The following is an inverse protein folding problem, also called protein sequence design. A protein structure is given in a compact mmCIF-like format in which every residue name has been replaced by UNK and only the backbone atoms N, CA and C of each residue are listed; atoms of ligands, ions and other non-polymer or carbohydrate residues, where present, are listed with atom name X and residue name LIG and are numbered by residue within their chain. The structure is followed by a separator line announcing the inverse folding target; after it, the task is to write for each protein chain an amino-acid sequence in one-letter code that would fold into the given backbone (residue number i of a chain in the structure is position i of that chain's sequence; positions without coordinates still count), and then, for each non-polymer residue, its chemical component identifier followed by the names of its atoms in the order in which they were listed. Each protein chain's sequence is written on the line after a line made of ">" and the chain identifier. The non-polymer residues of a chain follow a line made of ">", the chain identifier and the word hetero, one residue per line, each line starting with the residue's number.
data_IF_246097621009
#
_entry.id   IF_246097621009
#
_cell.length_a   1.000
_cell.length_b   1.000
_cell.length_c   1.000
_cell.angle_alpha   90.00
_cell.angle_beta   90.00
_cell.angle_gamma   90.00
#
_symmetry.space_group_name_H-M   'P 1'
#
loop_
_entity.id
_entity.type
_entity.pdbx_description
1 polymer ?
#
# COMPACT_ATOMS: atom_id res chain seq x y z
N UNK A 1 1.05 8.37 -23.42
CA UNK A 1 2.67 9.40 -22.87
C UNK A 1 3.56 8.00 -23.14
N UNK A 2 4.07 7.84 -24.07
CA UNK A 2 4.94 6.91 -24.30
C UNK A 2 6.56 6.51 -24.07
N UNK A 3 7.06 6.03 -23.11
CA UNK A 3 8.47 6.38 -22.90
C UNK A 3 8.99 4.62 -23.14
N UNK A 4 10.35 4.53 -23.93
CA UNK A 4 11.20 3.25 -23.90
C UNK A 4 11.88 2.87 -22.49
N UNK A 5 11.49 1.63 -22.08
CA UNK A 5 13.29 1.16 -21.37
C UNK A 5 13.98 0.14 -22.02
N UNK A 6 15.06 -0.14 -21.92
CA UNK A 6 15.47 -1.43 -21.83
C UNK A 6 15.58 -2.20 -20.29
N UNK A 7 15.56 -3.43 -20.70
CA UNK A 7 16.03 -4.11 -19.85
C UNK A 7 17.45 -4.75 -19.50
N UNK A 8 18.23 -4.56 -18.47
CA UNK A 8 19.30 -4.87 -18.67
C UNK A 8 20.02 -6.35 -18.20
N UNK A 9 21.13 -6.90 -18.47
CA UNK A 9 21.17 -8.29 -17.97
C UNK A 9 21.00 -9.09 -16.74
N UNK A 10 20.95 -7.99 -15.53
CA UNK A 10 20.43 -8.17 -14.05
C UNK A 10 19.36 -8.16 -14.03
N UNK A 11 18.26 -7.67 -15.36
CA UNK A 11 16.49 -7.59 -15.16
C UNK A 11 16.08 -6.70 -14.57
N UNK A 12 17.33 -5.83 -14.88
CA UNK A 12 16.49 -3.64 -13.83
C UNK A 12 16.00 -3.22 -15.48
N UNK A 13 15.14 -2.47 -14.78
CA UNK A 13 14.31 -1.56 -15.83
C UNK A 13 14.59 -0.13 -15.26
N UNK A 14 14.82 0.81 -15.97
CA UNK A 14 15.18 2.01 -15.73
C UNK A 14 13.78 2.64 -15.48
N UNK A 15 13.11 3.39 -14.81
CA UNK A 15 11.70 3.97 -14.82
C UNK A 15 11.93 5.49 -15.71
N UNK A 16 12.14 5.98 -16.91
CA UNK A 16 12.20 7.15 -17.65
C UNK A 16 11.72 8.48 -16.61
N UNK A 17 12.32 9.43 -16.85
CA UNK A 17 11.94 10.62 -16.35
C UNK A 17 10.90 10.98 -16.37
N UNK A 18 9.89 11.18 -17.68
CA UNK A 18 8.22 11.11 -17.92
C UNK A 18 7.63 10.62 -16.89
N UNK A 19 8.16 9.20 -16.79
CA UNK A 19 6.92 8.22 -15.87
C UNK A 19 7.24 8.61 -14.50
N UNK A 20 8.04 8.75 -14.04
CA UNK A 20 9.05 9.18 -13.13
C UNK A 20 7.94 10.36 -12.28
N UNK A 21 8.28 11.88 -13.40
CA UNK A 21 7.44 12.80 -12.72
C UNK A 21 5.73 12.31 -12.77
N UNK A 22 5.66 11.90 -13.59
CA UNK A 22 3.45 11.20 -13.92
C UNK A 22 3.32 10.94 -12.51
N UNK A 23 4.14 9.51 -11.93
CA UNK A 23 3.31 8.86 -11.02
C UNK A 23 4.52 9.64 -9.73
N UNK A 24 4.98 10.89 -9.56
CA UNK A 24 5.36 11.09 -8.48
C UNK A 24 6.58 10.49 -7.95
N UNK A 25 6.94 9.49 -8.79
CA UNK A 25 8.53 8.96 -7.60
C UNK A 25 9.18 9.18 -7.47
N UNK A 26 9.85 9.50 -6.43
CA UNK A 26 11.39 9.51 -6.12
C UNK A 26 12.23 8.42 -5.38
N UNK A 27 13.40 8.59 -5.36
CA UNK A 27 14.57 7.44 -4.85
C UNK A 27 14.16 7.45 -3.55
N UNK A 28 13.95 5.90 -3.22
CA UNK A 28 13.32 5.20 -2.20
C UNK A 28 11.95 4.65 -2.15
N UNK A 29 11.00 5.30 -3.16
CA UNK A 29 10.04 4.91 -3.14
C UNK A 29 9.97 3.42 -3.00
N UNK A 30 8.49 2.77 -2.53
CA UNK A 30 8.73 1.42 -3.17
C UNK A 30 7.59 1.42 -4.21
N UNK A 31 6.91 0.42 -4.99
CA UNK A 31 6.08 0.54 -6.06
C UNK A 31 6.23 -1.19 -6.06
N UNK A 32 4.86 -1.27 -6.26
CA UNK A 32 3.98 -2.79 -6.30
C UNK A 32 3.75 -2.89 -8.09
N UNK A 33 4.08 -4.01 -8.85
CA UNK A 33 4.14 -4.45 -9.70
C UNK A 33 3.01 -5.51 -10.00
N UNK A 34 1.78 -5.58 -11.03
CA UNK A 34 0.73 -6.25 -10.90
C UNK A 34 1.14 -6.84 -12.28
N UNK A 35 0.80 -7.80 -12.75
CA UNK A 35 0.55 -8.57 -14.26
C UNK A 35 -0.62 -8.72 -14.50
N UNK A 36 -1.16 -8.24 -15.84
CA UNK A 36 -2.44 -8.27 -16.40
C UNK A 36 -2.50 -8.53 -17.64
N UNK A 37 -2.46 -10.22 -18.32
CA UNK A 37 -1.82 -10.39 -18.86
C UNK A 37 -0.86 -10.44 -19.80
N UNK A 38 -0.80 -9.73 -20.60
CA UNK A 38 0.84 -9.00 -21.47
C UNK A 38 1.25 -7.54 -20.69
N UNK A 39 0.60 -6.76 -19.79
CA UNK A 39 0.34 -5.70 -19.78
C UNK A 39 0.65 -5.77 -17.87
N UNK A 40 1.96 -5.10 -17.55
CA UNK A 40 2.35 -4.71 -16.21
C UNK A 40 1.99 -3.30 -15.72
N UNK A 41 1.09 -3.61 -14.83
CA UNK A 41 1.17 -2.47 -13.98
C UNK A 41 1.73 -1.75 -13.13
N UNK A 42 2.01 -0.48 -12.88
CA UNK A 42 3.42 0.05 -12.11
C UNK A 42 2.45 0.90 -11.25
N UNK A 43 2.26 0.82 -9.71
CA UNK A 43 1.46 1.67 -8.60
C UNK A 43 2.89 1.72 -7.29
N UNK A 44 2.87 3.59 -7.30
CA UNK A 44 3.39 3.94 -5.91
C UNK A 44 2.79 3.09 -4.86
N UNK A 45 3.30 2.61 -3.94
CA UNK A 45 3.08 2.49 -2.53
C UNK A 45 2.93 3.65 -1.91
N UNK A 46 2.09 4.29 -0.87
CA UNK A 46 1.99 4.64 0.11
C UNK A 46 2.97 4.47 1.18
N UNK A 47 3.57 5.48 1.70
CA UNK A 47 4.38 4.89 2.76
C UNK A 47 3.30 4.70 4.17
N UNK A 48 3.27 3.56 5.07
CA UNK A 48 2.27 3.24 6.02
C UNK A 48 1.96 4.63 6.77
N UNK A 49 2.88 5.36 7.33
CA UNK A 49 3.11 6.10 8.09
C UNK A 49 2.14 7.72 7.61
N UNK A 50 1.78 7.71 5.60
CA UNK A 50 1.47 8.55 5.07
C UNK A 50 -0.25 8.08 5.49
N UNK A 51 -0.55 7.38 6.09
CA UNK A 51 -2.27 6.49 6.24
C UNK A 51 -2.55 6.71 7.51
N UNK A 52 -1.01 7.55 8.48
CA UNK A 52 -1.48 7.19 9.55
C UNK A 52 -3.03 8.49 10.04
N UNK A 53 -4.07 8.04 10.58
CA UNK A 53 -5.15 8.50 10.85
C UNK A 53 -6.03 8.57 9.46
N UNK A 54 -6.04 7.72 8.55
CA UNK A 54 -6.88 7.80 7.42
C UNK A 54 -8.23 6.79 7.62
N UNK A 55 -8.21 6.31 8.91
CA UNK A 55 -9.15 4.85 9.38
C UNK A 55 -10.16 6.05 10.32
N UNK A 56 -11.48 6.28 10.27
CA UNK A 56 -11.86 7.37 11.20
C UNK A 56 -12.32 6.49 12.37
N UNK A 57 -11.90 7.22 13.94
CA UNK A 57 -11.93 6.04 15.06
C UNK A 57 -13.69 6.09 15.73
N UNK A 58 -13.93 4.87 15.76
CA UNK A 58 -15.23 4.84 16.17
C UNK A 58 -15.58 5.81 17.30
N UNK A 59 -16.28 6.30 18.00
CA UNK A 59 -16.71 7.00 19.29
C UNK A 59 -16.65 6.27 20.62
N UNK A 60 -17.18 5.18 20.28
CA UNK A 60 -17.38 3.63 21.21
C UNK A 60 -16.04 3.81 21.75
N UNK A 61 -14.82 3.85 21.08
CA UNK A 61 -13.53 3.22 21.75
C UNK A 61 -12.64 4.66 21.84
N UNK A 62 -13.28 5.91 21.72
CA UNK A 62 -12.70 7.29 21.87
C UNK A 62 -12.31 7.21 22.95
N UNK A 63 -10.55 7.62 23.29
CA UNK A 63 -10.17 7.29 24.53
C UNK A 63 -10.16 5.82 25.80
N UNK A 64 -10.21 5.00 24.43
CA UNK A 64 -9.78 3.96 25.60
C UNK A 64 -8.81 3.21 25.23
N UNK A 65 -7.77 2.46 26.02
CA UNK A 65 -6.33 2.06 26.12
C UNK A 65 -6.66 0.71 24.65
N UNK A 66 -5.16 0.71 24.14
CA UNK A 66 -4.95 0.08 22.98
C UNK A 66 -5.47 -1.47 23.27
N UNK A 67 -5.31 -2.08 24.57
CA UNK A 67 -5.31 -2.96 25.34
C UNK A 67 -6.66 -4.15 25.53
N UNK A 68 -7.31 -2.72 25.72
CA UNK A 68 -8.65 -2.61 26.05
C UNK A 68 -9.39 -3.21 24.54
N UNK A 69 -9.15 -2.50 23.34
CA UNK A 69 -9.44 -2.34 22.25
C UNK A 69 -9.37 -3.61 21.65
N UNK A 70 -7.79 -3.73 21.82
CA UNK A 70 -7.60 -5.02 20.95
C UNK A 70 -8.67 -5.87 21.67
N UNK A 71 -8.88 -6.32 23.27
CA UNK A 71 -9.13 -7.54 23.71
C UNK A 71 -10.33 -8.08 23.35
N UNK A 72 -11.41 -6.88 23.21
CA UNK A 72 -12.61 -6.98 22.79
C UNK A 72 -12.89 -7.11 21.52
N UNK A 73 -12.16 -6.19 20.54
CA UNK A 73 -11.96 -7.22 18.92
C UNK A 73 -11.72 -8.24 18.85
N UNK A 74 -10.49 -9.16 19.31
CA UNK A 74 -10.18 -10.59 19.41
C UNK A 74 -12.04 -11.19 19.91
N UNK A 75 -12.33 -10.49 21.18
CA UNK A 75 -13.34 -11.84 21.84
C UNK A 75 -14.15 -11.58 20.82
N UNK A 76 -14.70 -10.47 19.79
CA UNK A 76 -15.97 -10.59 19.07
C UNK A 76 -15.66 -11.65 17.73
N UNK A 77 -14.82 -11.59 17.06
CA UNK A 77 -13.65 -12.38 16.30
C UNK A 77 -14.13 -13.48 16.42
N UNK A 78 -13.77 -14.02 17.33
CA UNK A 78 -14.45 -15.80 18.20
C UNK A 78 -15.63 -16.08 17.67
N UNK A 79 -16.44 -15.12 18.36
CA UNK A 79 -18.27 -15.23 18.13
C UNK A 79 -18.98 -15.60 17.00
N UNK A 80 -18.24 -14.81 16.02
CA UNK A 80 -18.83 -14.48 14.73
C UNK A 80 -18.30 -16.15 13.94
N UNK A 81 -17.22 -16.28 14.20
CA UNK A 81 -16.78 -17.72 13.59
C UNK A 81 -17.35 -18.78 14.09
N UNK A 82 -17.92 -19.06 15.53
CA UNK A 82 -18.65 -20.22 15.82
C UNK A 82 -19.89 -20.58 15.65
N UNK A 83 -20.77 -18.82 14.85
CA UNK A 83 -21.80 -19.07 13.89
C UNK A 83 -22.31 -19.27 12.87
#
# INVERSE_FOLDING_TARGET
>A
MDALARLTSKGQITVPKAVRDALELQAGDNVHFRVEGEVVVLAKTPDLLDLAGSVPVPPQVKGRSWEEIRDAAWARQWQDRES
#
